data_IF_962805365989
#
_entry.id   IF_962805365989
#
_cell.length_a   1.000
_cell.length_b   1.000
_cell.length_c   1.000
_cell.angle_alpha   90.00
_cell.angle_beta   90.00
_cell.angle_gamma   90.00
#
_symmetry.space_group_name_H-M   'P 1'
#
loop_
_entity.id
_entity.type
_entity.pdbx_description
1 polymer ?
#
# COMPACT_ATOMS: atom_id res chain seq x y z
N UNK A 1 -73.77 -27.38 -52.99
CA UNK A 1 -73.20 -26.96 -51.89
C UNK A 1 -72.51 -27.51 -50.49
N UNK A 2 -72.37 -28.63 -50.40
CA UNK A 2 -72.28 -29.11 -49.04
C UNK A 2 -70.41 -29.27 -49.23
N UNK A 3 -69.87 -29.23 -50.18
CA UNK A 3 -68.36 -29.73 -50.38
C UNK A 3 -68.01 -28.85 -50.10
N UNK A 4 -68.09 -27.62 -50.31
CA UNK A 4 -68.02 -25.95 -50.17
C UNK A 4 -67.10 -25.89 -48.92
N UNK A 5 -68.28 -25.73 -48.58
CA UNK A 5 -68.10 -25.89 -46.55
C UNK A 5 -67.28 -26.61 -45.84
N UNK A 6 -66.61 -27.82 -46.09
CA UNK A 6 -65.92 -28.54 -45.56
C UNK A 6 -64.58 -28.62 -45.79
N UNK A 7 -64.52 -27.72 -47.15
CA UNK A 7 -63.26 -27.35 -47.39
C UNK A 7 -62.59 -25.72 -46.92
N UNK A 8 -63.21 -25.15 -46.68
CA UNK A 8 -63.11 -23.73 -45.58
C UNK A 8 -62.98 -24.00 -43.98
N UNK A 9 -63.96 -25.10 -43.77
CA UNK A 9 -63.46 -25.74 -42.07
C UNK A 9 -62.11 -25.89 -42.02
N UNK A 10 -61.06 -26.68 -43.48
CA UNK A 10 -60.56 -27.42 -43.12
C UNK A 10 -59.18 -26.48 -43.24
N UNK A 11 -59.93 -25.77 -43.95
CA UNK A 11 -58.39 -24.23 -44.25
C UNK A 11 -58.19 -23.68 -43.03
N UNK A 12 -59.44 -22.88 -42.22
CA UNK A 12 -59.58 -22.25 -41.06
C UNK A 12 -58.50 -23.24 -39.71
N UNK A 13 -59.13 -24.49 -39.77
CA UNK A 13 -58.52 -25.59 -38.37
C UNK A 13 -56.69 -25.32 -39.13
N UNK A 14 -56.35 -25.64 -40.06
CA UNK A 14 -55.05 -25.29 -40.72
C UNK A 14 -54.18 -24.25 -40.85
N UNK A 15 -54.89 -22.97 -40.44
CA UNK A 15 -54.31 -21.83 -40.03
C UNK A 15 -53.88 -21.79 -38.61
N UNK A 16 -55.32 -21.77 -37.74
CA UNK A 16 -55.19 -22.17 -36.30
C UNK A 16 -53.90 -22.87 -35.81
N UNK A 17 -53.89 -24.38 -36.70
CA UNK A 17 -52.92 -24.85 -36.07
C UNK A 17 -51.75 -24.26 -36.10
N UNK A 18 -51.04 -24.33 -37.54
CA UNK A 18 -50.32 -23.40 -38.15
C UNK A 18 -49.84 -22.00 -37.73
N UNK A 19 -50.37 -21.32 -36.74
CA UNK A 19 -50.31 -20.57 -36.31
C UNK A 19 -49.81 -20.64 -35.02
N UNK A 20 -50.65 -21.38 -34.35
CA UNK A 20 -50.62 -21.97 -33.05
C UNK A 20 -48.75 -22.68 -32.89
N UNK A 21 -48.28 -23.81 -33.86
CA UNK A 21 -47.62 -24.00 -34.20
C UNK A 21 -46.15 -23.12 -34.30
N UNK A 22 -46.26 -21.88 -35.44
CA UNK A 22 -45.34 -21.03 -35.16
C UNK A 22 -45.33 -20.31 -33.97
N UNK A 23 -46.24 -19.71 -33.42
CA UNK A 23 -46.02 -19.00 -31.91
C UNK A 23 -45.40 -19.74 -30.46
N UNK A 24 -45.72 -21.14 -30.53
CA UNK A 24 -45.45 -21.78 -29.96
C UNK A 24 -43.63 -22.14 -29.77
N UNK A 25 -43.25 -22.66 -31.14
CA UNK A 25 -42.29 -22.54 -31.60
C UNK A 25 -41.18 -21.04 -31.01
N UNK A 26 -41.84 -20.37 -31.47
CA UNK A 26 -41.63 -18.76 -31.55
C UNK A 26 -40.87 -18.27 -29.91
N UNK A 27 -42.27 -19.04 -28.67
CA UNK A 27 -42.01 -18.66 -27.56
C UNK A 27 -40.53 -19.75 -26.71
N UNK A 28 -40.62 -20.94 -27.89
CA UNK A 28 -39.59 -21.63 -27.31
C UNK A 28 -37.92 -21.46 -27.64
N UNK A 29 -38.10 -20.66 -28.65
CA UNK A 29 -36.90 -20.28 -29.34
C UNK A 29 -36.96 -18.62 -28.09
N UNK A 30 -37.70 -17.74 -27.83
CA UNK A 30 -37.44 -17.19 -26.80
C UNK A 30 -36.80 -16.79 -25.57
N UNK A 31 -37.19 -18.21 -24.66
CA UNK A 31 -37.06 -19.20 -23.84
C UNK A 31 -35.69 -19.56 -23.97
N UNK A 32 -35.32 -20.42 -25.08
CA UNK A 32 -33.82 -20.57 -25.39
C UNK A 32 -32.88 -19.82 -25.40
N UNK A 33 -33.49 -18.73 -26.17
CA UNK A 33 -32.29 -17.35 -26.40
C UNK A 33 -32.02 -16.53 -24.88
N UNK A 34 -33.09 -16.37 -23.96
CA UNK A 34 -33.06 -15.90 -22.82
C UNK A 34 -31.99 -16.93 -22.02
N UNK A 35 -32.48 -18.15 -21.57
CA UNK A 35 -31.25 -18.77 -21.19
C UNK A 35 -30.35 -18.26 -21.13
N UNK A 36 -29.47 -18.72 -22.40
CA UNK A 36 -28.27 -17.95 -23.02
C UNK A 36 -27.81 -16.97 -22.92
N UNK A 37 -28.86 -15.57 -22.64
CA UNK A 37 -28.67 -14.29 -21.88
C UNK A 37 -28.12 -14.41 -20.42
N UNK A 38 -28.61 -14.91 -20.11
CA UNK A 38 -28.66 -15.44 -18.23
C UNK A 38 -27.25 -15.87 -18.39
N UNK A 39 -26.73 -16.90 -18.91
CA UNK A 39 -25.70 -17.72 -18.80
C UNK A 39 -24.45 -16.41 -19.49
N UNK A 40 -24.26 -16.37 -20.30
CA UNK A 40 -23.24 -14.85 -20.86
C UNK A 40 -23.85 -13.78 -19.70
N UNK A 41 -24.74 -13.76 -18.86
CA UNK A 41 -24.28 -12.36 -18.03
C UNK A 41 -24.11 -12.60 -17.06
N UNK A 42 -24.53 -13.97 -16.71
CA UNK A 42 -23.65 -14.22 -14.89
C UNK A 42 -22.18 -14.54 -15.45
N UNK A 43 -21.96 -15.76 -16.49
CA UNK A 43 -20.44 -16.50 -16.52
C UNK A 43 -19.64 -15.57 -17.29
N UNK A 44 -19.60 -14.67 -18.49
CA UNK A 44 -18.71 -14.01 -18.81
C UNK A 44 -19.25 -12.37 -19.05
N UNK A 45 -20.45 -11.18 -18.78
CA UNK A 45 -20.69 -10.45 -18.49
C UNK A 45 -20.19 -9.51 -17.41
N UNK A 46 -20.47 -10.14 -16.08
CA UNK A 46 -20.44 -9.90 -14.98
C UNK A 46 -19.56 -9.96 -14.14
N UNK A 47 -18.90 -10.99 -14.48
CA UNK A 47 -16.96 -11.45 -13.84
C UNK A 47 -16.23 -10.50 -14.82
N UNK A 48 -16.39 -9.85 -16.36
CA UNK A 48 -15.24 -8.68 -16.52
C UNK A 48 -15.72 -7.58 -16.24
N UNK A 49 -16.78 -6.98 -16.40
CA UNK A 49 -17.32 -5.70 -16.43
C UNK A 49 -16.75 -5.19 -14.30
N UNK A 50 -17.73 -5.89 -13.79
CA UNK A 50 -17.29 -6.13 -12.26
C UNK A 50 -15.65 -6.35 -11.42
N UNK A 51 -15.03 -7.41 -12.10
CA UNK A 51 -13.53 -7.22 -12.64
C UNK A 51 -12.93 -6.30 -12.62
N UNK A 52 -12.95 -5.47 -13.31
CA UNK A 52 -12.63 -4.21 -14.21
C UNK A 52 -12.71 -3.15 -12.98
N UNK A 53 -14.09 -2.68 -12.41
CA UNK A 53 -14.64 -2.04 -11.76
C UNK A 53 -13.45 -2.45 -10.26
N UNK A 54 -13.86 -3.60 -10.28
CA UNK A 54 -13.06 -4.15 -8.91
C UNK A 54 -11.61 -3.72 -8.87
N UNK A 55 -11.23 -3.95 -10.00
CA UNK A 55 -9.85 -3.68 -10.16
C UNK A 55 -8.95 -2.30 -9.98
N UNK A 56 -9.94 -1.08 -10.28
CA UNK A 56 -10.29 0.54 -10.37
C UNK A 56 -10.37 0.48 -8.87
N UNK A 57 -11.00 0.23 -8.29
CA UNK A 57 -11.39 0.56 -6.90
C UNK A 57 -9.98 0.14 -5.99
N UNK A 58 -9.75 -1.35 -6.42
CA UNK A 58 -8.46 -1.83 -5.56
C UNK A 58 -7.13 -0.95 -6.10
N UNK A 59 -7.56 -0.28 -7.11
CA UNK A 59 -6.09 0.18 -7.54
C UNK A 59 -6.38 1.63 -6.88
N UNK A 60 -7.55 2.16 -6.58
CA UNK A 60 -7.54 3.84 -5.93
C UNK A 60 -7.48 3.78 -4.16
N UNK A 61 -7.61 2.04 -3.77
CA UNK A 61 -7.51 1.65 -2.86
C UNK A 61 -6.28 1.05 -1.73
N UNK A 62 -4.91 1.22 -3.11
CA UNK A 62 -3.88 0.32 -3.26
C UNK A 62 -2.36 1.81 -2.61
N UNK A 63 -1.64 1.32 -2.13
CA UNK A 63 -0.65 2.29 -1.22
C UNK A 63 0.83 1.62 -1.89
N UNK A 64 1.43 2.71 -2.28
CA UNK A 64 2.88 2.52 -2.67
C UNK A 64 3.57 2.15 -1.16
N UNK A 65 4.65 1.21 -0.86
CA UNK A 65 5.39 0.87 -0.02
C UNK A 65 7.10 0.98 -0.75
N UNK A 66 7.96 2.13 -0.47
CA UNK A 66 8.85 2.65 -0.87
C UNK A 66 10.15 3.05 0.28
N UNK A 67 11.47 2.61 0.28
CA UNK A 67 12.12 3.36 1.22
C UNK A 67 13.12 4.13 0.42
N UNK A 68 12.58 5.62 0.55
CA UNK A 68 13.22 6.86 0.32
C UNK A 68 15.14 7.01 0.71
N UNK A 69 15.69 6.83 0.47
CA UNK A 69 17.50 6.92 0.68
C UNK A 69 17.52 8.68 0.87
N UNK A 70 17.36 9.11 2.26
CA UNK A 70 17.82 10.53 2.04
C UNK A 70 19.43 10.71 2.37
N UNK A 71 19.87 11.35 1.55
CA UNK A 71 21.44 11.55 1.45
C UNK A 71 21.76 12.79 1.66
N UNK A 72 22.32 13.49 2.78
CA UNK A 72 22.22 15.10 2.87
C UNK A 72 23.55 15.58 3.80
N UNK A 73 23.25 16.46 3.71
CA UNK A 73 25.14 17.01 4.49
C UNK A 73 24.82 18.28 5.04
N UNK A 74 24.76 18.02 6.36
CA UNK A 74 24.18 19.24 7.66
C UNK A 74 24.77 19.96 7.74
N UNK A 75 25.42 21.19 7.05
CA UNK A 75 26.46 22.01 7.84
C UNK A 75 26.07 22.41 9.88
N UNK A 76 27.54 21.75 10.15
CA UNK A 76 27.11 22.11 11.81
C UNK A 76 28.30 23.28 11.85
N UNK A 77 27.53 24.65 12.07
CA UNK A 77 28.41 25.51 12.84
C UNK A 77 28.45 25.95 14.63
N UNK A 78 29.65 25.65 14.97
CA UNK A 78 29.51 26.26 16.51
C UNK A 78 30.92 26.74 16.84
N UNK A 79 31.23 27.19 17.96
CA UNK A 79 31.89 27.65 18.38
C UNK A 79 32.15 27.19 19.77
N UNK A 80 33.43 26.44 19.57
CA UNK A 80 34.18 25.35 20.72
C UNK A 80 34.75 26.51 21.51
N UNK A 81 34.39 26.71 23.10
CA UNK A 81 35.33 27.02 24.08
C UNK A 81 36.32 26.44 24.45
N UNK A 82 37.60 26.54 24.18
CA UNK A 82 38.72 26.41 24.78
C UNK A 82 39.31 26.62 26.03
N UNK A 83 39.01 25.91 27.35
CA UNK A 83 39.48 27.04 28.49
C UNK A 83 40.80 25.34 28.93
N UNK A 84 41.97 25.83 29.21
CA UNK A 84 42.75 25.16 29.03
C UNK A 84 43.78 25.70 29.89
N UNK A 85 44.65 24.65 30.98
CA UNK A 85 45.84 25.62 31.02
C UNK A 85 46.83 24.46 30.70
N UNK A 86 47.92 24.81 29.30
CA UNK A 86 48.52 23.84 29.03
C UNK A 86 50.02 24.65 29.11
N UNK A 87 51.72 23.98 28.72
CA UNK A 87 52.74 24.42 29.03
C UNK A 87 52.88 24.89 27.55
N UNK A 88 53.11 25.83 27.32
CA UNK A 88 53.66 26.37 25.70
C UNK A 88 55.31 26.68 25.64
N UNK A 89 56.08 26.76 24.79
CA UNK A 89 57.07 26.61 24.48
C UNK A 89 57.53 27.40 23.73
N UNK A 90 58.72 28.50 24.22
CA UNK A 90 59.00 29.67 23.26
C UNK A 90 59.77 29.40 22.51
N UNK A 91 59.27 30.03 20.93
CA UNK A 91 60.16 29.68 19.91
C UNK A 91 60.98 30.76 19.80
N UNK A 92 61.07 31.73 20.06
CA UNK A 92 62.19 32.96 20.08
C UNK A 92 62.71 33.46 21.54
N UNK A 93 63.34 34.42 22.19
CA UNK A 93 64.02 34.79 22.73
C UNK A 93 63.32 35.82 23.29
N UNK A 94 62.53 36.11 24.34
CA UNK A 94 61.07 37.42 24.70
C UNK A 94 62.05 38.07 25.68
N UNK A 95 62.27 39.45 25.41
CA UNK A 95 62.84 40.44 26.27
C UNK A 95 61.60 40.62 27.75
N UNK A 96 61.94 40.66 28.84
CA UNK A 96 61.43 40.96 29.52
C UNK A 96 62.11 42.26 30.95
N UNK A 97 61.29 43.18 31.04
CA UNK A 97 61.73 44.20 31.87
C UNK A 97 61.35 44.16 33.32
N UNK A 98 61.77 43.74 34.54
CA UNK A 98 60.84 43.49 35.83
C UNK A 98 61.60 44.43 36.70
N UNK A 99 60.91 44.45 37.85
CA UNK A 99 60.97 45.51 38.92
C UNK A 99 61.59 44.21 40.56
N UNK A 100 62.94 43.77 40.47
CA UNK A 100 63.76 43.57 41.38
C UNK A 100 64.02 44.08 42.55
N UNK A 101 63.79 43.39 43.95
CA UNK A 101 64.68 43.82 45.14
C UNK A 101 66.23 43.23 44.90
N UNK A 102 67.12 43.47 44.86
CA UNK A 102 68.73 43.46 44.55
C UNK A 102 69.40 43.28 46.31
N UNK A 103 69.64 42.05 46.76
CA UNK A 103 70.25 42.37 47.77
C UNK A 103 71.54 41.68 48.21
N UNK A 104 72.26 41.94 48.40
CA UNK A 104 74.03 42.06 47.99
C UNK A 104 74.61 42.47 49.48
N UNK A 105 75.67 42.10 50.31
CA UNK A 105 76.43 42.18 51.24
C UNK A 105 76.48 43.80 52.06
N UNK A 106 76.31 44.67 50.44
CA UNK A 106 76.71 46.09 51.00
C UNK A 106 75.71 46.77 50.55
N UNK A 107 74.89 46.39 49.55
CA UNK A 107 74.33 46.90 48.99
C UNK A 107 72.52 46.01 48.99
N UNK A 108 71.13 47.32 49.00
CA UNK A 108 70.23 47.22 49.10
C UNK A 108 69.03 47.64 48.46
N UNK A 109 68.69 47.24 47.06
CA UNK A 109 67.87 48.58 46.30
C UNK A 109 66.82 47.76 45.71
N UNK A 110 65.95 48.29 46.45
CA UNK A 110 64.18 48.17 46.48
C UNK A 110 63.90 48.35 44.91
N UNK A 111 62.97 47.82 44.21
CA UNK A 111 62.50 48.42 42.83
C UNK A 111 63.77 48.88 41.88
N UNK A 112 64.92 47.87 41.87
CA UNK A 112 65.79 47.98 40.38
C UNK A 112 64.99 47.82 38.86
N UNK A 113 65.17 48.50 38.16
CA UNK A 113 64.67 48.21 36.94
C UNK A 113 66.02 46.96 36.14
N UNK A 114 65.73 46.07 36.21
CA UNK A 114 66.12 44.78 34.97
C UNK A 114 65.80 44.08 33.82
N UNK A 115 66.53 44.43 32.98
CA UNK A 115 66.02 43.81 31.42
C UNK A 115 67.04 42.30 31.83
N UNK A 116 65.75 41.14 31.43
CA UNK A 116 65.69 39.82 31.44
C UNK A 116 65.54 39.16 30.11
N UNK A 117 66.19 38.41 29.29
CA UNK A 117 65.61 37.51 28.15
C UNK A 117 65.50 36.33 28.31
N UNK A 118 63.98 35.81 28.16
CA UNK A 118 63.61 34.39 28.24
C UNK A 118 64.28 33.54 27.17
N UNK A 119 64.93 33.09 27.39
CA UNK A 119 65.22 32.03 26.12
C UNK A 119 64.30 31.24 25.36
N UNK A 120 64.48 31.10 23.76
CA UNK A 120 63.75 29.88 22.70
C UNK A 120 64.31 28.64 23.84
N UNK A 121 63.28 27.66 24.13
CA UNK A 121 62.98 27.02 24.10
C UNK A 121 62.38 26.74 26.24
N UNK A 122 62.18 27.81 27.05
CA UNK A 122 61.67 27.88 27.53
C UNK A 122 60.05 27.62 27.64
N UNK A 123 59.94 26.09 28.64
CA UNK A 123 58.67 26.09 29.07
C UNK A 123 57.41 26.82 29.95
N UNK A 124 56.49 27.95 29.68
CA UNK A 124 55.62 28.31 30.20
C UNK A 124 53.90 28.01 30.28
N UNK A 125 54.09 27.95 31.46
CA UNK A 125 52.13 27.03 31.71
C UNK A 125 51.75 28.46 31.49
N UNK A 126 50.76 28.31 30.73
CA UNK A 126 49.29 29.35 30.66
C UNK A 126 48.31 28.83 30.67
N UNK A 127 47.41 29.87 31.20
CA UNK A 127 45.75 29.62 30.87
C UNK A 127 45.80 29.70 29.14
N UNK A 128 45.07 28.91 28.23
CA UNK A 128 44.51 29.27 27.28
C UNK A 128 42.88 29.42 27.05
N UNK A 129 42.45 30.66 26.60
CA UNK A 129 41.05 31.00 26.63
C UNK A 129 41.02 31.06 24.92
N UNK A 130 40.54 29.99 24.63
CA UNK A 130 40.19 30.73 23.42
C UNK A 130 38.78 29.99 22.84
N UNK A 131 38.35 30.66 21.91
CA UNK A 131 36.96 30.42 20.86
C UNK A 131 37.52 30.18 19.69
N UNK A 132 37.33 28.63 19.71
CA UNK A 132 37.63 27.81 18.31
C UNK A 132 36.15 27.75 17.45
N UNK A 133 36.33 28.58 16.02
CA UNK A 133 35.08 28.22 15.44
C UNK A 133 35.09 26.50 14.64
N UNK A 134 34.25 25.78 14.61
CA UNK A 134 33.92 24.77 13.90
C UNK A 134 32.59 24.91 12.61
N UNK A 135 33.60 24.72 11.65
CA UNK A 135 32.62 24.47 10.39
C UNK A 135 32.83 23.30 9.57
N UNK A 136 32.11 22.55 9.73
CA UNK A 136 32.10 21.10 9.42
C UNK A 136 31.13 20.53 8.85
N UNK A 137 30.92 19.95 7.80
CA UNK A 137 29.33 19.07 7.15
C UNK A 137 29.77 17.41 7.63
N UNK A 138 28.34 17.57 8.02
CA UNK A 138 27.79 16.08 8.72
C UNK A 138 27.15 14.95 7.62
N UNK A 139 27.60 14.22 7.26
CA UNK A 139 26.71 13.08 6.23
C UNK A 139 26.12 12.51 7.06
N UNK A 140 24.81 12.75 6.59
CA UNK A 140 23.43 11.96 7.25
C UNK A 140 23.06 10.92 5.89
N UNK A 141 22.83 9.56 6.35
CA UNK A 141 22.30 8.35 5.64
C UNK A 141 21.55 8.00 6.18
N UNK A 142 19.70 8.21 6.20
CA UNK A 142 18.86 7.83 6.13
C UNK A 142 18.08 7.41 5.14
N UNK A 143 16.97 5.97 5.64
CA UNK A 143 16.75 5.50 4.73
C UNK A 143 15.08 5.49 5.38
N UNK A 144 13.72 5.96 5.01
CA UNK A 144 12.92 6.09 5.64
C UNK A 144 12.14 5.54 4.64
N UNK A 145 11.35 4.87 5.23
CA UNK A 145 9.95 3.94 4.24
C UNK A 145 9.04 4.73 4.48
N UNK A 146 8.25 5.10 3.65
CA UNK A 146 6.90 5.89 3.27
C UNK A 146 6.14 4.96 3.01
N UNK A 147 4.61 4.78 3.22
CA UNK A 147 3.97 4.29 2.85
C UNK A 147 2.34 5.11 2.03
N UNK A 148 2.64 5.13 0.87
CA UNK A 148 1.40 6.25 -0.06
C UNK A 148 0.73 5.60 -0.53
N UNK A 149 -0.50 6.20 -0.12
CA UNK A 149 -2.18 5.52 -0.79
C UNK A 149 -2.26 6.38 -1.69
N UNK A 150 -2.82 5.65 -2.88
CA UNK A 150 -2.79 5.78 -4.99
C UNK A 150 -3.95 6.83 -4.35
N UNK A 151 -4.84 6.72 -3.76
CA UNK A 151 -6.45 7.56 -3.79
C UNK A 151 -5.78 8.53 -2.88
N UNK A 152 -4.42 9.35 -2.82
CA UNK A 152 -3.93 10.19 -1.78
C UNK A 152 -3.24 11.22 -2.82
N UNK A 153 -2.77 10.48 -4.25
CA UNK A 153 -1.98 10.85 -5.12
C UNK A 153 -2.69 11.89 -6.73
N UNK A 154 -2.06 11.98 -7.14
CA UNK A 154 -2.10 12.34 -8.78
C UNK A 154 -3.10 11.43 -9.35
N UNK A 155 -2.54 10.21 -9.36
CA UNK A 155 -2.86 8.94 -9.87
C UNK A 155 -5.02 8.43 -9.21
N UNK A 156 -5.75 9.74 -8.28
CA UNK A 156 -6.58 9.40 -7.97
C UNK A 156 -7.28 9.49 -9.27
N UNK A 157 -7.15 10.51 -9.60
CA UNK A 157 -8.40 11.37 -10.38
C UNK A 157 -8.69 10.76 -11.80
N UNK A 158 -7.64 10.24 -12.83
CA UNK A 158 -7.67 8.86 -13.48
C UNK A 158 -8.31 7.80 -13.32
N UNK A 159 -7.86 7.30 -12.05
CA UNK A 159 -8.84 5.71 -11.67
C UNK A 159 -10.07 6.16 -10.82
N UNK A 160 -10.36 7.29 -10.13
CA UNK A 160 -11.76 7.78 -9.93
C UNK A 160 -12.76 7.81 -11.38
N UNK A 161 -11.82 8.60 -12.32
CA UNK A 161 -12.97 8.53 -14.00
C UNK A 161 -12.83 7.09 -14.29
N UNK A 162 -12.29 6.18 -14.24
CA UNK A 162 -12.54 5.03 -14.67
C UNK A 162 -13.45 4.55 -13.61
N UNK A 163 -13.57 4.25 -12.74
CA UNK A 163 -14.88 3.97 -11.64
C UNK A 163 -15.61 4.56 -11.73
N UNK A 164 -16.05 5.65 -12.05
CA UNK A 164 -17.19 6.31 -12.54
C UNK A 164 -17.74 6.15 -13.99
N UNK A 165 -16.81 5.92 -15.06
CA UNK A 165 -17.67 5.56 -16.11
C UNK A 165 -17.96 4.00 -15.86
N UNK A 166 -17.59 2.96 -14.95
CA UNK A 166 -17.96 1.37 -15.15
C UNK A 166 -19.34 1.43 -14.16
N UNK A 167 -18.82 2.05 -12.59
CA UNK A 167 -20.29 1.71 -11.47
C UNK A 167 -21.39 1.86 -11.83
N UNK A 168 -21.41 2.84 -12.81
CA UNK A 168 -23.64 2.54 -13.46
C UNK A 168 -23.68 1.39 -13.95
N UNK A 169 -22.96 0.72 -15.16
CA UNK A 169 -22.76 -0.50 -15.64
C UNK A 169 -22.76 -1.74 -14.60
N UNK A 170 -22.00 -1.97 -13.55
CA UNK A 170 -21.57 -2.57 -12.75
C UNK A 170 -23.33 -2.36 -11.68
N UNK A 171 -23.42 -1.77 -11.24
CA UNK A 171 -24.57 -1.47 -10.60
C UNK A 171 -26.31 -1.68 -11.06
N UNK A 172 -26.28 -1.79 -12.52
CA UNK A 172 -27.45 -2.15 -13.19
C UNK A 172 -27.00 -3.68 -13.77
N UNK A 173 -26.24 -3.81 -13.92
CA UNK A 173 -25.82 -5.53 -14.08
C UNK A 173 -26.27 -6.14 -12.76
N UNK A 174 -25.89 -6.20 -12.09
CA UNK A 174 -26.06 -6.87 -10.59
C UNK A 174 -27.84 -6.56 -9.95
N UNK A 175 -28.07 -5.43 -10.56
CA UNK A 175 -29.50 -5.53 -9.87
C UNK A 175 -31.06 -5.89 -11.10
N UNK A 176 -29.66 -6.25 -12.65
CA UNK A 176 -30.32 -7.09 -13.54
C UNK A 176 -31.21 -8.61 -12.97
N UNK A 177 -32.27 -9.64 -13.57
CA UNK A 177 -32.20 -10.43 -13.01
C UNK A 177 -31.54 -11.40 -13.64
N UNK A 178 -30.72 -12.04 -12.88
CA UNK A 178 -29.87 -13.68 -13.12
C UNK A 178 -30.90 -14.79 -14.00
N UNK A 179 -32.11 -14.81 -13.66
CA UNK A 179 -32.52 -16.01 -14.07
C UNK A 179 -34.28 -15.25 -14.56
N UNK A 180 -35.35 -16.44 -15.05
CA UNK A 180 -36.29 -16.45 -15.36
C UNK A 180 -37.26 -15.64 -14.31
N UNK A 181 -37.09 -16.33 -13.22
CA UNK A 181 -37.80 -15.92 -11.65
C UNK A 181 -37.87 -14.77 -11.47
N UNK A 182 -36.20 -14.24 -11.75
CA UNK A 182 -36.27 -12.57 -10.83
C UNK A 182 -36.88 -11.72 -12.35
N UNK A 183 -36.49 -12.29 -13.78
CA UNK A 183 -37.49 -11.74 -15.16
C UNK A 183 -38.58 -11.64 -14.51
N UNK A 184 -39.66 -12.35 -14.47
CA UNK A 184 -40.86 -13.10 -13.89
C UNK A 184 -41.74 -11.20 -12.83
N UNK A 185 -40.21 -11.57 -11.54
CA UNK A 185 -40.87 -10.66 -10.77
C UNK A 185 -40.47 -9.20 -10.87
N UNK A 186 -39.47 -8.96 -11.98
CA UNK A 186 -38.94 -7.77 -12.12
C UNK A 186 -40.26 -7.31 -13.28
N UNK A 187 -40.29 -7.87 -14.11
CA UNK A 187 -42.38 -7.58 -14.92
C UNK A 187 -42.82 -7.11 -13.84
N UNK A 188 -43.35 -8.51 -12.96
CA UNK A 188 -44.36 -7.87 -12.35
C UNK A 188 -44.50 -6.41 -11.37
N UNK A 189 -43.45 -6.01 -10.80
CA UNK A 189 -43.19 -5.11 -10.24
C UNK A 189 -43.14 -3.63 -11.23
N UNK A 190 -42.75 -3.61 -12.65
CA UNK A 190 -42.77 -2.94 -13.43
C UNK A 190 -44.61 -2.78 -13.70
N UNK A 191 -44.92 -3.94 -13.77
CA UNK A 191 -46.78 -3.51 -14.46
C UNK A 191 -47.49 -3.13 -12.94
N UNK A 192 -47.19 -3.51 -11.27
CA UNK A 192 -47.84 -2.73 -10.78
C UNK A 192 -47.29 -1.49 -9.94
N UNK A 193 -46.48 -0.40 -11.36
CA UNK A 193 -46.67 0.67 -11.14
C UNK A 193 -45.55 1.40 -10.48
N UNK A 194 -44.66 0.45 -9.49
CA UNK A 194 -43.85 0.37 -8.96
C UNK A 194 -42.07 0.55 -9.95
N UNK A 195 -41.22 1.45 -9.40
CA UNK A 195 -40.18 2.34 -9.84
C UNK A 195 -39.47 0.97 -9.73
N UNK A 196 -38.89 0.65 -10.93
CA UNK A 196 -37.44 -0.02 -11.20
C UNK A 196 -36.50 0.85 -10.99
N UNK A 197 -35.27 0.68 -9.84
CA UNK A 197 -34.09 1.39 -9.97
C UNK A 197 -32.88 0.46 -10.29
N UNK A 198 -32.48 0.49 -11.22
CA UNK A 198 -31.18 -0.35 -11.52
C UNK A 198 -29.88 0.21 -11.00
N UNK A 199 -29.78 1.19 -10.36
CA UNK A 199 -28.71 2.02 -10.05
C UNK A 199 -28.70 2.23 -8.52
N UNK A 200 -29.96 1.51 -7.71
CA UNK A 200 -29.52 0.94 -6.48
C UNK A 200 -28.54 0.49 -5.73
N UNK A 201 -28.18 0.96 -4.69
CA UNK A 201 -26.55 0.12 -3.86
C UNK A 201 -27.29 -1.06 -3.33
N UNK A 202 -26.37 -2.23 -3.72
CA UNK A 202 -26.39 -3.97 -3.60
C UNK A 202 -25.10 -3.70 -3.05
N UNK A 203 -24.87 -5.37 -2.78
CA UNK A 203 -24.13 -5.91 -2.19
C UNK A 203 -22.22 -5.85 -2.81
N UNK A 204 -22.76 -5.95 -3.79
CA UNK A 204 -21.60 -5.51 -5.05
C UNK A 204 -20.75 -4.19 -4.69
N UNK A 205 -21.67 -3.32 -4.51
CA UNK A 205 -21.46 -1.70 -4.47
C UNK A 205 -21.38 -1.15 -3.30
N UNK A 206 -21.53 -2.12 -2.64
CA UNK A 206 -21.16 -1.32 -0.98
C UNK A 206 -19.88 -2.07 -1.20
N UNK A 207 -18.77 -3.06 -1.21
CA UNK A 207 -17.62 -3.55 -0.98
C UNK A 207 -17.41 -4.03 -2.07
N UNK A 208 -17.07 -3.55 -3.69
CA UNK A 208 -16.80 -3.65 -4.78
C UNK A 208 -15.19 -4.52 -5.07
N UNK A 209 -14.49 -3.99 -3.53
CA UNK A 209 -13.02 -4.67 -3.99
C UNK A 209 -12.65 -5.75 -2.45
N UNK A 210 -12.15 -6.72 -2.76
CA UNK A 210 -12.19 -7.85 -1.36
C UNK A 210 -11.36 -7.50 -0.86
N UNK A 211 -10.35 -6.42 -1.22
CA UNK A 211 -8.96 -6.23 0.04
C UNK A 211 -7.40 -6.91 -1.36
N UNK A 212 -6.84 -6.45 -0.18
CA UNK A 212 -5.25 -7.27 -0.86
C UNK A 212 -4.71 -8.26 -0.46
N UNK A 213 -4.13 -9.05 -1.78
CA UNK A 213 -3.32 -10.47 -1.02
C UNK A 213 -1.81 -10.13 0.10
N UNK A 214 -2.12 -8.75 0.23
CA UNK A 214 -0.84 -8.50 1.36
C UNK A 214 -1.14 -7.06 1.54
N UNK A 215 -1.33 -6.46 2.87
CA UNK A 215 -1.46 -5.44 3.73
C UNK A 215 -0.13 -4.92 3.05
N UNK A 216 -0.05 -2.95 3.00
CA UNK A 216 1.36 -2.66 3.06
C UNK A 216 1.98 -2.26 4.79
N UNK A 217 1.18 -2.28 5.42
CA UNK A 217 1.22 -1.87 7.13
C UNK A 217 1.27 -0.67 7.13
N UNK A 218 1.28 0.60 7.90
CA UNK A 218 0.71 1.99 8.30
C UNK A 218 1.92 2.44 9.25
N UNK A 219 2.29 4.02 8.82
CA UNK A 219 3.15 4.21 9.12
C UNK A 219 3.44 4.24 10.63
N UNK A 220 4.96 4.39 10.49
CA UNK A 220 5.96 4.09 12.10
C UNK A 220 7.55 5.24 12.33
N UNK A 221 6.84 5.32 13.50
CA UNK A 221 7.88 6.83 13.61
C UNK A 221 9.59 6.19 13.76
N UNK A 222 10.72 6.55 13.28
CA UNK A 222 11.37 5.72 12.83
C UNK A 222 12.70 5.36 13.70
N UNK A 223 12.70 6.18 15.08
CA UNK A 223 13.37 6.06 16.12
C UNK A 223 13.12 5.05 17.25
N UNK A 224 14.19 4.14 17.30
CA UNK A 224 14.53 2.99 18.28
C UNK A 224 13.26 2.34 18.64
N UNK A 225 12.06 2.26 17.83
CA UNK A 225 10.73 1.70 18.16
C UNK A 225 10.84 0.06 17.60
N UNK A 226 10.30 -1.18 17.89
CA UNK A 226 10.17 -2.26 17.42
C UNK A 226 8.98 -2.26 16.64
N UNK A 227 9.04 -2.44 14.99
CA UNK A 227 7.44 -1.78 14.12
C UNK A 227 6.56 -2.81 14.77
N UNK A 228 5.38 -1.89 15.23
CA UNK A 228 4.41 -2.79 15.41
C UNK A 228 3.99 -3.76 14.54
N UNK A 229 3.14 -4.95 15.03
CA UNK A 229 3.19 -6.25 14.40
C UNK A 229 1.86 -5.95 13.10
N UNK A 230 1.01 -4.64 13.51
CA UNK A 230 -0.02 -3.60 12.46
C UNK A 230 0.73 -3.42 11.30
N UNK A 231 2.08 -2.74 11.79
CA UNK A 231 2.99 -2.37 10.72
C UNK A 231 3.62 -2.76 9.45
N UNK A 232 3.58 -4.42 9.81
CA UNK A 232 4.61 -5.00 8.94
C UNK A 232 3.24 -5.89 8.02
N UNK A 233 4.11 -5.68 6.38
CA UNK A 233 3.12 -6.51 5.46
C UNK A 233 3.05 -7.68 6.16
N UNK A 234 1.32 -8.31 5.82
CA UNK A 234 0.79 -9.86 6.25
C UNK A 234 -0.28 -10.25 5.24
N UNK A 235 0.10 -11.30 4.65
CA UNK A 235 -0.64 -12.21 3.92
C UNK A 235 -2.12 -11.94 4.23
N UNK A 236 -2.46 -11.95 3.49
CA UNK A 236 -4.07 -11.55 4.24
C UNK A 236 -5.30 -13.24 3.31
N UNK A 237 -4.65 -13.76 2.66
CA UNK A 237 -5.44 -15.30 2.05
C UNK A 237 -6.31 -14.59 0.88
N UNK A 238 -6.51 -13.22 0.54
CA UNK A 238 -7.15 -12.65 -0.57
C UNK A 238 -6.32 -13.10 -1.61
N UNK A 239 -7.34 -13.69 -3.18
CA UNK A 239 -6.63 -14.00 -4.26
C UNK A 239 -7.48 -12.54 -4.94
N UNK A 240 -6.98 -12.50 -6.27
CA UNK A 240 -7.13 -11.78 -7.51
C UNK A 240 -8.39 -12.95 -8.10
N UNK A 241 -10.19 -11.57 -8.04
CA UNK A 241 -11.30 -12.32 -8.48
C UNK A 241 -10.64 -12.92 -9.85
N UNK A 242 -9.99 -12.16 -10.92
CA UNK A 242 -9.83 -12.89 -12.72
C UNK A 242 -10.45 -12.45 -13.31
N UNK A 243 -10.76 -12.91 -14.51
CA UNK A 243 -12.01 -13.09 -15.24
C UNK A 243 -13.03 -13.54 -15.46
N UNK A 244 -12.91 -14.25 -16.78
CA UNK A 244 -14.47 -15.15 -17.11
C UNK A 244 -14.02 -16.66 -16.09
N UNK A 245 -14.81 -16.79 -15.58
CA UNK A 245 -14.44 -17.96 -14.46
C UNK A 245 -14.08 -19.56 -15.24
N UNK A 246 -14.65 -19.88 -16.44
CA UNK A 246 -14.34 -20.85 -17.03
C UNK A 246 -12.78 -20.86 -17.57
N UNK A 247 -12.08 -19.66 -18.05
CA UNK A 247 -11.33 -19.38 -18.79
C UNK A 247 -10.07 -19.17 -17.31
N UNK A 248 -10.19 -18.49 -16.88
CA UNK A 248 -9.67 -18.13 -15.47
C UNK A 248 -9.30 -19.80 -14.44
N UNK A 249 -10.12 -20.57 -14.32
CA UNK A 249 -10.03 -22.17 -14.30
C UNK A 249 -9.03 -22.78 -15.14
N UNK A 250 -8.56 -22.61 -16.03
CA UNK A 250 -7.73 -23.24 -16.99
C UNK A 250 -6.68 -22.84 -16.84
N UNK A 251 -6.04 -21.36 -16.47
CA UNK A 251 -5.21 -21.08 -15.91
C UNK A 251 -4.64 -21.07 -14.83
N UNK A 252 -5.91 -21.16 -13.54
CA UNK A 252 -5.46 -21.12 -11.93
C UNK A 252 -6.40 -22.06 -11.24
N UNK A 253 -6.45 -23.84 -11.93
CA UNK A 253 -7.27 -24.68 -11.46
C UNK A 253 -7.14 -24.94 -10.26
N UNK A 254 -6.12 -24.64 -9.18
CA UNK A 254 -5.76 -24.91 -7.94
C UNK A 254 -6.85 -24.08 -7.01
N UNK A 255 -6.98 -22.80 -7.33
CA UNK A 255 -8.67 -21.81 -7.05
C UNK A 255 -9.61 -22.40 -6.92
N UNK A 256 -9.98 -23.00 -8.03
CA UNK A 256 -11.23 -23.39 -8.37
C UNK A 256 -11.58 -24.78 -7.44
N UNK A 257 -10.54 -25.76 -7.16
CA UNK A 257 -10.05 -26.75 -6.51
C UNK A 257 -10.97 -26.43 -4.92
N UNK A 258 -10.73 -24.90 -4.63
CA UNK A 258 -11.36 -24.65 -2.93
C UNK A 258 -13.15 -23.96 -3.32
N UNK A 259 -13.56 -23.83 -4.32
CA UNK A 259 -14.65 -23.40 -4.99
C UNK A 259 -14.41 -21.53 -5.38
N UNK A 260 -13.24 -21.83 -5.85
CA UNK A 260 -13.18 -20.34 -7.05
C UNK A 260 -13.02 -19.37 -5.88
N UNK A 261 -12.31 -18.13 -6.59
CA UNK A 261 -12.00 -17.01 -5.93
C UNK A 261 -12.82 -16.14 -5.05
N UNK A 262 -14.28 -16.20 -5.21
CA UNK A 262 -15.13 -15.64 -4.33
C UNK A 262 -15.10 -16.33 -3.08
N UNK A 263 -15.28 -17.04 -3.32
CA UNK A 263 -15.31 -18.27 -2.28
C UNK A 263 -13.88 -18.08 -1.16
N UNK A 264 -12.87 -18.31 -1.66
CA UNK A 264 -11.32 -18.35 -1.29
C UNK A 264 -11.57 -16.60 -0.28
N UNK A 265 -11.73 -15.59 -0.73
CA UNK A 265 -11.74 -14.42 -0.51
C UNK A 265 -12.74 -14.35 0.41
N UNK A 266 -14.13 -14.75 0.36
CA UNK A 266 -14.99 -14.87 1.65
C UNK A 266 -15.00 -15.73 2.81
N UNK A 267 -14.01 -16.79 2.64
CA UNK A 267 -13.16 -17.64 4.07
C UNK A 267 -12.22 -16.26 4.04
N UNK A 268 -11.24 -15.65 3.82
CA UNK A 268 -10.49 -14.81 4.00
C UNK A 268 -10.76 -13.95 5.04
N UNK A 269 -11.88 -13.19 4.26
CA UNK A 269 -12.34 -12.01 5.49
C UNK A 269 -12.87 -12.72 6.08
N UNK A 270 -13.32 -13.94 6.16
CA UNK A 270 -14.05 -14.28 8.06
C UNK A 270 -12.45 -14.50 8.87
N UNK A 271 -11.61 -14.98 8.42
CA UNK A 271 -9.98 -14.98 9.11
C UNK A 271 -9.77 -13.95 9.43
N UNK A 272 -10.10 -13.10 8.79
CA UNK A 272 -8.99 -11.69 9.23
C UNK A 272 -9.38 -10.79 10.36
N UNK A 273 -8.43 -10.45 11.24
CA UNK A 273 -8.96 -10.39 12.95
C UNK A 273 -9.44 -8.70 12.44
N UNK A 274 -10.39 -8.92 13.00
CA UNK A 274 -11.78 -7.25 12.92
C UNK A 274 -10.92 -6.37 13.91
N UNK A 275 -9.84 -6.62 15.00
CA UNK A 275 -8.68 -6.27 15.67
C UNK A 275 -7.11 -7.18 15.58
N UNK A 276 -6.55 -6.85 15.35
CA UNK A 276 -5.20 -6.85 15.37
C UNK A 276 -5.06 -7.48 17.17
N UNK A 277 -4.96 -8.34 17.45
CA UNK A 277 -4.37 -8.95 19.08
C UNK A 277 -3.00 -8.41 18.59
N UNK A 278 -2.49 -7.55 19.42
CA UNK A 278 -0.85 -7.21 19.72
C UNK A 278 -0.79 -8.70 19.97
N UNK A 279 0.48 -9.10 18.94
CA UNK A 279 1.39 -10.05 19.18
C UNK A 279 2.30 -9.65 20.81
N UNK A 280 2.05 -9.87 21.83
CA UNK A 280 3.03 -10.07 22.82
C UNK A 280 4.35 -10.72 22.17
N UNK A 281 5.30 -9.35 21.95
CA UNK A 281 6.80 -10.17 21.48
C UNK A 281 7.16 -10.52 23.22
N UNK A 282 7.73 -11.57 22.88
CA UNK A 282 8.13 -12.12 24.11
C UNK A 282 9.92 -11.77 23.80
N UNK A 283 10.22 -11.19 24.51
CA UNK A 283 11.92 -11.23 24.74
C UNK A 283 12.56 -12.19 24.99
N UNK A 284 12.23 -13.27 25.88
CA UNK A 284 12.45 -14.30 26.01
C UNK A 284 13.10 -15.49 24.96
N UNK A 285 12.17 -15.52 23.87
CA UNK A 285 12.25 -16.38 22.71
C UNK A 285 12.94 -16.32 22.06
N UNK A 286 14.50 -16.88 21.78
CA UNK A 286 15.44 -16.61 20.17
C UNK A 286 14.27 -16.78 19.07
N UNK A 287 14.64 -15.72 18.66
CA UNK A 287 14.48 -15.51 17.10
C UNK A 287 14.87 -17.07 16.31
N UNK A 288 13.72 -18.00 15.89
CA UNK A 288 13.94 -18.88 15.09
C UNK A 288 14.84 -18.63 13.21
N UNK A 289 15.98 -18.91 12.90
CA UNK A 289 16.51 -18.87 12.52
C UNK A 289 16.24 -18.58 10.93
N UNK A 290 14.79 -19.42 10.64
CA UNK A 290 14.06 -19.23 9.66
C UNK A 290 13.14 -18.13 9.40
N UNK A 291 13.37 -17.06 10.13
CA UNK A 291 11.89 -16.13 9.87
C UNK A 291 12.33 -14.59 9.71
N UNK A 292 13.79 -14.78 9.62
CA UNK A 292 14.58 -13.68 9.03
C UNK A 292 14.66 -13.62 7.26
N UNK A 293 13.62 -13.18 6.78
CA UNK A 293 13.99 -13.41 5.07
C UNK A 293 14.59 -13.34 4.26
N UNK A 294 16.14 -14.26 4.62
CA UNK A 294 17.01 -14.35 4.18
C UNK A 294 16.46 -15.31 2.95
N UNK A 295 16.84 -14.98 1.77
CA UNK A 295 16.85 -16.64 0.73
C UNK A 295 17.60 -17.20 1.15
N UNK A 296 16.62 -18.87 0.49
CA UNK A 296 17.86 -20.08 1.16
C UNK A 296 19.21 -19.71 -0.11
N UNK A 297 19.90 -20.20 0.80
CA UNK A 297 21.59 -20.24 -0.42
C UNK A 297 21.36 -21.97 -1.07
N UNK A 298 21.88 -21.12 -2.03
CA UNK A 298 21.80 -22.68 -2.90
C UNK A 298 23.05 -23.75 -1.94
N UNK A 299 22.25 -24.94 -1.95
CA UNK A 299 23.40 -25.96 -1.23
C UNK A 299 24.77 -26.22 -2.05
N UNK A 300 25.97 -26.31 -1.06
CA UNK A 300 26.92 -26.73 -1.42
C UNK A 300 27.07 -28.27 -2.41
N UNK A 301 27.34 -28.16 -3.47
CA UNK A 301 27.42 -29.47 -4.14
C UNK A 301 28.15 -30.78 -3.20
N UNK A 302 27.92 -31.93 -3.58
CA UNK A 302 28.68 -32.89 -2.89
C UNK A 302 28.68 -34.39 -4.42
N UNK A 303 29.84 -35.04 -3.92
CA UNK A 303 30.66 -35.69 -5.14
C UNK A 303 30.25 -35.95 -6.18
#
# INVERSE_FOLDING_TARGET
MRAVRGVGRFIWRFMVIFSFIVNLVLVVAVIALAALLFDIKNNVVTPLVAGLHSSFVGLDQATIDWTIPVRDAIPVQFDLPLEQATVVTLTEDVPLTVFASISAPALQVNSATVFLSLPAGTRLPVALDLQVPVDTEIDVELDVRAVIPLGETQLHDPLENLRLIFEPITRALYNLPDDYGGTGQLVSTLLSGQPVNLLAANAYSENPWPGFSRTAGVGYDLQDVPIPPENVARETGIVPEGGIPALDEQIRPELYTSGGPDAINAQAQMLMPTTLAPLEYDFAQPAAPDDLGILPTPAPGSP
#
